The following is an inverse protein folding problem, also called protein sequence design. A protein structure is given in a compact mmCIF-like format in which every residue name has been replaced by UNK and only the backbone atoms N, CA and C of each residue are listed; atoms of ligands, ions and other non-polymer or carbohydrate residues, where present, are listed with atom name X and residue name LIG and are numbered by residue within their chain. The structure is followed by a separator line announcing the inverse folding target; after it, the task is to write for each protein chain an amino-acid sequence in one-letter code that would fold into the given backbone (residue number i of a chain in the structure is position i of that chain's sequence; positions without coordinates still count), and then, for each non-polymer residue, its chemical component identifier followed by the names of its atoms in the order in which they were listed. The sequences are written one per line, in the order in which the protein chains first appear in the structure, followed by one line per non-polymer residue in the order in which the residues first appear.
data_IF_167175996726
#
_entry.id   IF_167175996726
#
_cell.length_a   1.000
_cell.length_b   1.000
_cell.length_c   1.000
_cell.angle_alpha   90.00
_cell.angle_beta   90.00
_cell.angle_gamma   90.00
#
_symmetry.space_group_name_H-M   'P 1'
#
loop_
_entity.id
_entity.type
_entity.pdbx_description
1 polymer ?
#
# COMPACT_ATOMS: atom_id res chain seq x y z
N UNK A 1 -10.28 5.40 31.91
CA UNK A 1 -11.53 5.88 30.71
C UNK A 1 -11.01 6.30 29.83
N UNK A 2 -9.63 6.01 28.60
CA UNK A 2 -9.14 6.39 28.00
C UNK A 2 -9.71 5.75 26.26
N UNK A 3 -9.73 7.10 25.77
CA UNK A 3 -10.81 7.63 24.24
C UNK A 3 -10.01 6.53 23.34
N UNK A 4 -10.90 5.13 23.32
CA UNK A 4 -11.19 4.57 21.81
C UNK A 4 -11.02 5.30 20.37
N UNK A 5 -10.27 5.87 20.49
CA UNK A 5 -9.79 6.47 18.91
C UNK A 5 -10.96 5.31 17.81
N UNK A 6 -11.78 5.63 17.30
CA UNK A 6 -12.48 5.15 16.06
C UNK A 6 -11.11 5.12 15.32
N UNK A 7 -10.68 3.40 14.90
CA UNK A 7 -10.01 3.08 14.16
C UNK A 7 -10.62 3.72 12.79
N UNK A 8 -10.63 4.73 12.17
CA UNK A 8 -11.64 5.12 11.07
C UNK A 8 -10.78 4.31 10.17
N UNK A 9 -10.88 3.75 8.83
CA UNK A 9 -10.04 2.86 8.07
C UNK A 9 -8.98 3.96 6.56
N UNK A 10 -9.22 4.89 7.15
CA UNK A 10 -8.75 5.62 6.55
C UNK A 10 -7.41 6.43 6.37
N UNK A 11 -6.58 6.27 7.34
CA UNK A 11 -5.08 6.21 7.26
C UNK A 11 -4.50 5.65 5.97
N UNK A 12 -4.29 5.72 5.01
CA UNK A 12 -4.24 5.35 3.72
C UNK A 12 -2.35 6.21 3.99
N UNK A 13 -1.41 6.08 4.29
CA UNK A 13 -0.27 6.33 4.11
C UNK A 13 0.81 6.39 3.10
N UNK A 14 0.21 7.24 2.37
CA UNK A 14 1.01 7.25 0.67
C UNK A 14 2.08 8.04 0.74
N UNK A 15 2.84 8.13 0.20
CA UNK A 15 4.16 8.27 -0.28
C UNK A 15 4.65 8.40 -1.37
N UNK A 16 5.45 9.44 -2.32
CA UNK A 16 5.87 9.39 -3.66
C UNK A 16 6.61 7.96 -4.25
N UNK A 17 6.48 7.83 -4.49
CA UNK A 17 7.11 6.11 -5.05
C UNK A 17 6.25 4.68 -5.03
N UNK A 18 5.17 5.19 -4.18
CA UNK A 18 4.22 3.95 -3.81
C UNK A 18 3.54 3.30 -4.96
N UNK A 19 3.67 2.27 -5.08
CA UNK A 19 2.92 1.41 -6.21
C UNK A 19 1.28 1.59 -5.89
N UNK A 20 0.05 1.64 -6.30
CA UNK A 20 -1.28 2.07 -6.31
C UNK A 20 -1.87 1.63 -7.35
N UNK A 21 -2.65 0.90 -6.97
CA UNK A 21 -3.88 0.49 -8.16
C UNK A 21 -5.83 1.01 -7.66
N UNK A 22 -6.09 1.63 -8.70
CA UNK A 22 -7.66 2.01 -8.93
C UNK A 22 -8.53 0.81 -8.56
N UNK A 23 -9.53 1.36 -7.64
CA UNK A 23 -10.16 0.07 -6.69
C UNK A 23 -11.78 0.44 -7.64
N UNK A 24 -11.74 1.74 -7.86
CA UNK A 24 -13.36 1.66 -8.34
C UNK A 24 -13.28 3.02 -10.01
N UNK A 25 -14.56 3.73 -10.48
CA UNK A 25 -14.40 4.67 -11.27
C UNK A 25 -14.04 3.55 -12.95
N UNK A 26 -13.87 4.66 -13.83
CA UNK A 26 -13.33 3.87 -15.35
C UNK A 26 -12.41 3.42 -16.04
N UNK A 27 -11.10 3.93 -14.42
CA UNK A 27 -9.77 3.72 -14.93
C UNK A 27 -9.79 2.01 -13.62
N UNK A 28 -10.67 1.70 -13.69
CA UNK A 28 -10.14 0.38 -12.30
C UNK A 28 -9.39 -0.48 -12.70
N UNK A 29 -8.46 -1.18 -11.81
CA UNK A 29 -7.78 -1.74 -11.90
C UNK A 29 -6.49 -1.17 -12.91
N UNK A 30 -6.40 -0.41 -13.02
CA UNK A 30 -5.37 0.90 -13.90
C UNK A 30 -3.95 1.08 -12.78
N UNK A 31 -2.83 0.55 -12.39
CA UNK A 31 -1.77 0.51 -11.58
C UNK A 31 -0.62 1.66 -12.10
N UNK A 32 0.24 2.40 -11.12
CA UNK A 32 1.07 3.22 -11.44
C UNK A 32 1.44 3.33 -9.93
N UNK A 33 2.71 4.65 -10.11
CA UNK A 33 3.51 4.69 -9.18
C UNK A 33 3.03 6.45 -8.70
N UNK A 34 2.85 6.43 -7.46
CA UNK A 34 2.35 7.77 -7.08
C UNK A 34 3.58 8.99 -7.04
N UNK A 35 3.20 9.94 -7.66
CA UNK A 35 3.99 11.04 -7.81
C UNK A 35 3.93 12.43 -6.89
N UNK A 36 2.95 12.47 -6.18
CA UNK A 36 2.42 13.60 -5.52
C UNK A 36 1.11 13.40 -4.79
N UNK A 37 1.17 13.62 -3.11
CA UNK A 37 -0.66 13.46 -2.14
C UNK A 37 -0.47 15.07 -2.19
N UNK A 38 -1.63 15.23 -2.88
CA UNK A 38 -2.03 16.77 -2.04
C UNK A 38 -4.11 16.62 -1.78
N UNK A 39 -3.79 16.69 -0.04
CA UNK A 39 -4.79 16.34 0.69
C UNK A 39 -5.17 15.00 0.41
N UNK A 40 -6.60 15.39 -0.52
CA UNK A 40 -7.37 14.02 -1.13
C UNK A 40 -7.06 13.52 -2.35
N UNK A 41 -6.35 14.27 -3.17
CA UNK A 41 -5.95 14.20 -4.47
C UNK A 41 -4.55 13.37 -4.65
N UNK A 42 -4.38 12.42 -5.00
CA UNK A 42 -2.82 11.79 -5.63
C UNK A 42 -2.86 12.18 -7.28
N UNK A 43 -1.90 12.34 -7.31
CA UNK A 43 -1.18 12.46 -8.84
C UNK A 43 -0.16 10.91 -8.93
N UNK A 44 -0.76 10.20 -9.67
CA UNK A 44 -0.33 8.75 -10.48
C UNK A 44 0.44 8.91 -12.13
N UNK A 45 1.99 8.37 -11.63
CA UNK A 45 1.87 8.12 -13.13
C UNK A 45 1.70 6.39 -13.69
N UNK A 46 1.01 6.34 -14.53
CA UNK A 46 0.53 4.90 -15.00
C UNK A 46 1.65 4.37 -15.27
N UNK A 47 1.62 2.86 -15.12
CA UNK A 47 2.57 1.76 -15.37
C UNK A 47 1.89 1.04 -17.11
N UNK A 48 1.58 1.70 -18.01
CA UNK A 48 1.07 1.00 -19.30
C UNK A 48 1.53 2.02 -20.42
N UNK A 49 1.85 0.96 -21.12
CA UNK A 49 2.49 1.80 -22.71
C UNK A 49 1.45 3.06 -23.20
N UNK A 50 0.40 3.12 -23.24
CA UNK A 50 -0.65 3.37 -23.77
C UNK A 50 -1.16 4.68 -23.19
N UNK A 51 -0.69 4.66 -21.86
CA UNK A 51 -1.38 5.76 -20.96
C UNK A 51 0.11 6.29 -20.64
N UNK A 52 0.49 7.39 -21.14
CA UNK A 52 1.75 8.36 -20.91
C UNK A 52 1.24 9.66 -19.88
N UNK A 53 0.03 10.03 -19.81
CA UNK A 53 -0.42 10.65 -18.87
C UNK A 53 -0.72 10.70 -17.56
N UNK A 54 -0.23 11.74 -16.99
CA UNK A 54 -0.14 11.99 -15.23
C UNK A 54 -1.90 12.10 -15.28
N UNK A 55 -2.23 11.33 -13.81
CA UNK A 55 -3.60 11.35 -13.57
C UNK A 55 -3.96 11.93 -12.11
N UNK A 56 -4.73 12.27 -11.77
CA UNK A 56 -5.61 12.99 -10.60
C UNK A 56 -6.49 12.45 -10.14
N UNK A 57 -6.47 11.69 -9.47
CA UNK A 57 -6.71 10.40 -8.72
C UNK A 57 -7.75 11.03 -7.04
N UNK A 58 -8.79 10.29 -6.16
CA UNK A 58 -8.80 11.00 -5.68
C UNK A 58 -8.70 9.65 -4.63
N UNK A 59 -8.01 9.65 -3.36
CA UNK A 59 -7.47 9.08 -2.68
C UNK A 59 -8.84 7.83 -2.40
N UNK A 60 -10.02 7.96 -2.23
CA UNK A 60 -11.05 6.88 -2.21
C UNK A 60 -11.34 6.20 -3.21
N UNK A 61 -10.29 6.35 -4.68
CA UNK A 61 -10.66 5.58 -5.65
C UNK A 61 -9.06 4.43 -5.94
N UNK A 62 -8.57 4.52 -4.98
CA UNK A 62 -7.36 3.60 -4.64
C UNK A 62 -6.72 2.97 -3.62
N UNK A 63 -5.55 2.00 -3.84
CA UNK A 63 -5.11 1.13 -2.56
C UNK A 63 -3.75 0.92 -3.13
N UNK A 64 -3.19 0.64 -1.91
CA UNK A 64 -1.82 0.02 -2.28
C UNK A 64 -1.98 -0.83 -3.26
N UNK A 65 -0.98 -1.33 -4.11
CA UNK A 65 -1.05 -2.43 -4.79
C UNK A 65 0.44 -3.51 -4.82
N UNK A 66 0.60 -4.33 -4.27
CA UNK A 66 1.51 -5.51 -3.79
C UNK A 66 1.34 -6.15 -4.94
N UNK A 67 2.17 -7.95 -5.32
CA UNK A 67 2.64 -8.95 -5.86
C UNK A 67 3.01 -9.62 -4.89
N UNK A 68 2.81 -10.69 -5.28
CA UNK A 68 3.42 -12.01 -4.52
C UNK A 68 4.85 -12.03 -4.26
N UNK A 69 5.89 -12.14 -3.60
CA UNK A 69 7.35 -11.87 -3.25
C UNK A 69 7.61 -10.36 -3.19
N UNK A 70 7.11 -9.33 -3.17
CA UNK A 70 7.55 -8.10 -2.82
C UNK A 70 7.63 -8.55 -1.33
N UNK A 71 9.19 -7.64 -0.59
CA UNK A 71 9.74 -7.40 0.47
C UNK A 71 8.00 -6.32 0.56
N UNK A 72 8.03 -6.02 2.49
CA UNK A 72 7.24 -5.08 3.23
C UNK A 72 7.44 -5.11 4.29
N UNK A 73 7.80 -4.08 4.66
CA UNK A 73 7.54 -3.50 5.94
C UNK A 73 6.21 -2.44 6.62
N UNK A 74 5.81 -3.01 7.64
CA UNK A 74 4.87 -3.34 8.16
C UNK A 74 4.73 -1.87 9.07
N UNK A 75 4.15 -0.34 8.42
CA UNK A 75 3.73 0.67 8.95
C UNK A 75 2.97 1.06 9.88
N UNK A 76 1.99 0.47 9.97
CA UNK A 76 1.21 0.19 11.38
C UNK A 76 0.26 -1.12 11.90
N UNK A 77 -0.36 -0.52 13.22
CA UNK A 77 -0.70 -2.10 13.37
C UNK A 77 -0.21 -3.37 14.73
N UNK A 78 -0.32 -4.04 15.06
CA UNK A 78 0.29 -4.96 15.92
C UNK A 78 1.68 -5.62 15.43
N UNK A 79 2.15 -5.60 13.96
CA UNK A 79 2.81 -6.27 13.97
C UNK A 79 3.85 -5.08 13.63
N UNK A 80 3.71 -3.11 13.21
CA UNK A 80 4.31 -2.03 12.73
C UNK A 80 5.87 -2.56 13.41
N UNK A 81 6.88 -2.29 12.49
CA UNK A 81 8.13 -2.27 12.22
C UNK A 81 8.64 -3.42 11.53
N UNK A 82 7.88 -4.62 11.55
CA UNK A 82 8.42 -5.46 10.99
C UNK A 82 8.55 -5.65 9.51
N UNK A 83 9.04 -6.64 9.08
CA UNK A 83 9.92 -7.06 7.52
C UNK A 83 9.61 -8.14 7.47
N UNK A 84 9.16 -8.20 6.14
CA UNK A 84 8.85 -9.65 5.34
C UNK A 84 8.44 -9.47 4.07
N UNK A 85 8.27 -10.74 3.10
CA UNK A 85 8.05 -11.21 2.19
C UNK A 85 6.94 -11.35 2.28
N UNK A 86 5.90 -10.93 1.26
CA UNK A 86 4.31 -11.31 0.63
C UNK A 86 4.07 -12.37 0.23
N UNK A 87 3.81 -13.52 1.09
CA UNK A 87 3.39 -15.12 0.34
C UNK A 87 2.16 -15.40 -0.40
N UNK A 88 0.79 -14.47 0.03
CA UNK A 88 -0.13 -14.48 -0.62
C UNK A 88 -1.12 -12.99 -0.30
N UNK A 89 -1.85 -13.01 -0.98
CA UNK A 89 -2.51 -11.64 -0.85
C UNK A 89 -4.68 -12.43 -1.26
N UNK A 90 -5.40 -11.47 -0.27
CA UNK A 90 -6.76 -11.89 -0.74
C UNK A 90 -7.38 -11.04 0.16
N UNK A 91 -8.00 -10.93 -1.27
CA UNK A 91 -8.60 -8.65 -0.47
C UNK A 91 -8.00 -7.86 -1.10
N UNK A 92 -8.52 -7.34 0.81
CA UNK A 92 -6.93 -6.11 0.75
C UNK A 92 -6.03 -6.30 1.68
N UNK A 93 -6.17 -7.72 2.07
CA UNK A 93 -4.97 -8.64 3.14
C UNK A 93 -3.94 -8.99 2.83
N UNK A 94 -3.04 -8.57 3.38
CA UNK A 94 -1.49 -9.54 2.55
C UNK A 94 -1.11 -10.57 3.75
N UNK A 95 -0.95 -11.58 3.23
CA UNK A 95 -0.17 -12.92 4.39
C UNK A 95 1.84 -12.79 4.03
N UNK A 96 2.02 -12.18 5.21
CA UNK A 96 3.18 -12.21 5.28
C UNK A 96 4.19 -13.15 6.13
N UNK A 97 5.59 -13.71 5.38
CA UNK A 97 6.29 -14.39 5.91
C UNK A 97 7.40 -13.55 6.84
N UNK A 98 7.54 -13.38 7.85
CA UNK A 98 8.38 -12.80 8.89
C UNK A 98 10.01 -13.16 8.95
N UNK A 99 10.80 -12.08 8.44
CA UNK A 99 12.27 -12.67 8.41
C UNK A 99 12.92 -12.99 9.96
N UNK A 100 12.10 -12.32 11.20
CA UNK A 100 12.52 -12.36 12.11
C UNK A 100 11.69 -13.19 12.92
N UNK A 101 10.39 -13.27 13.04
CA UNK A 101 9.83 -14.02 13.65
C UNK A 101 9.47 -15.91 12.94
N UNK A 102 10.28 -15.72 12.06
CA UNK A 102 9.84 -17.22 10.84
C UNK A 102 8.16 -17.62 10.92
N UNK A 103 7.81 -16.72 10.63
CA UNK A 103 6.37 -17.65 10.94
C UNK A 103 5.13 -16.04 9.97
N UNK A 104 4.44 -16.58 9.44
CA UNK A 104 3.35 -15.69 8.64
C UNK A 104 2.35 -15.00 9.94
N UNK A 105 2.26 -14.03 9.49
CA UNK A 105 1.37 -13.21 9.60
C UNK A 105 0.20 -12.25 8.97
N UNK A 106 -0.93 -11.75 9.27
CA UNK A 106 -1.79 -11.48 8.25
C UNK A 106 -1.80 -9.84 8.80
N UNK A 107 -1.90 -9.11 7.80
CA UNK A 107 -2.10 -7.30 8.18
C UNK A 107 -3.02 -6.62 6.80
N UNK A 108 -3.55 -5.66 6.77
CA UNK A 108 -4.10 -4.71 5.53
C UNK A 108 -2.80 -4.19 5.01
N UNK A 109 -3.01 -4.20 3.88
CA UNK A 109 -2.37 -3.81 2.61
C UNK A 109 -1.90 -2.32 2.47
N UNK A 110 -3.42 -1.25 3.26
CA UNK A 110 -2.71 -0.33 3.68
C UNK A 110 -1.42 0.12 4.70
N UNK A 111 -1.21 -1.05 5.44
CA UNK A 111 -0.52 -0.53 6.61
C UNK A 111 1.10 -1.06 6.47
N UNK A 112 1.24 -1.28 4.53
CA UNK A 112 2.41 -1.85 4.24
C UNK A 112 3.60 -0.74 3.36
N UNK A 113 4.39 -0.76 3.24
CA UNK A 113 5.44 -0.16 2.04
C UNK A 113 6.06 -0.90 1.78
N UNK A 114 6.67 -0.69 0.50
CA UNK A 114 7.63 -1.67 -0.33
C UNK A 114 8.42 -1.22 0.22
N UNK A 115 9.39 -2.27 0.44
CA UNK A 115 11.07 -2.00 1.09
C UNK A 115 11.56 -2.59 -0.35
N UNK A 116 12.50 -1.77 -0.48
CA UNK A 116 13.93 -1.87 -1.08
C UNK A 116 14.72 -2.54 -0.61
N UNK A 117 15.65 -3.81 -0.83
CA UNK A 117 16.19 -4.59 -0.19
C UNK A 117 17.15 -3.73 0.70
N UNK A 118 17.63 -2.42 -0.08
CA UNK A 118 18.12 -1.48 0.78
C UNK A 118 17.60 -0.01 1.26
N UNK A 119 18.16 -0.11 2.37
CA UNK A 119 17.74 1.03 3.48
C UNK A 119 16.72 1.18 4.25
N UNK A 120 16.65 1.02 5.75
CA UNK A 120 15.98 1.47 7.07
C UNK A 120 14.31 1.96 6.75
N UNK A 121 13.70 1.05 7.17
CA UNK A 121 12.47 1.54 8.10
C UNK A 121 13.22 2.35 9.50
#
# INVERSE_FOLDING_TARGET
IEKWKKMTAENLCLSKGDKIRVISGDLKNLTGFVISVDKNIVKMEPDHKDITQILDLEIKMITKHFETGDHVCVLDGESQGEKGIITKIVGNRCIIFSDIRKKEFTTLANNLKLSSQVAEC
#
